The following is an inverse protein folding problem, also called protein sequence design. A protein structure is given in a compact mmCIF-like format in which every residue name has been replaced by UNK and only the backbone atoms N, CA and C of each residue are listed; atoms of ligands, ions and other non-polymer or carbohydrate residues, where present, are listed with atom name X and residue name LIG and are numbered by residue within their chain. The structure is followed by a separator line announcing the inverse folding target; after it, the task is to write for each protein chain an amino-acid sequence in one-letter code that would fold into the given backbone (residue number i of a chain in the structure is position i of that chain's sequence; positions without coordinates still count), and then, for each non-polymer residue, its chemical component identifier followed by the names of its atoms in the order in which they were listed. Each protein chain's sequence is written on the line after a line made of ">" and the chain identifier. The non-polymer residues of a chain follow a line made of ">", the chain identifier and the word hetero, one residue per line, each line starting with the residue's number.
data_IF_894316680993
#
_entry.id   IF_894316680993
#
_cell.length_a   1.000
_cell.length_b   1.000
_cell.length_c   1.000
_cell.angle_alpha   90.00
_cell.angle_beta   90.00
_cell.angle_gamma   90.00
#
_symmetry.space_group_name_H-M   'P 1'
#
loop_
_entity.id
_entity.type
_entity.pdbx_description
1 polymer ?
#
# COMPACT_ATOMS: atom_id res chain seq x y z
N UNK A 1 -36.76 30.11 -24.73
CA UNK A 1 -36.22 30.69 -23.91
C UNK A 1 -36.74 29.99 -22.17
N UNK A 2 -36.27 29.23 -21.76
CA UNK A 2 -36.99 28.06 -20.67
C UNK A 2 -35.89 27.97 -19.25
N UNK A 3 -35.92 28.91 -18.32
CA UNK A 3 -35.22 29.28 -17.57
C UNK A 3 -34.48 27.98 -17.03
N UNK A 4 -33.11 28.45 -16.53
CA UNK A 4 -32.05 27.59 -16.01
C UNK A 4 -31.67 27.75 -14.35
N UNK A 5 -31.65 26.79 -13.79
CA UNK A 5 -30.99 26.77 -12.08
C UNK A 5 -32.17 25.91 -11.55
N UNK A 6 -32.62 24.97 -11.34
CA UNK A 6 -33.21 24.32 -10.09
C UNK A 6 -31.90 23.99 -9.40
N UNK A 7 -31.46 24.88 -9.05
CA UNK A 7 -30.02 24.57 -7.69
C UNK A 7 -30.12 23.81 -6.56
N UNK A 8 -29.80 22.86 -6.47
CA UNK A 8 -30.26 22.00 -5.33
C UNK A 8 -29.27 22.32 -3.97
N UNK A 9 -29.74 23.60 -3.10
CA UNK A 9 -29.31 24.05 -1.92
C UNK A 9 -29.22 22.45 -1.31
N UNK A 10 -27.98 21.92 -1.40
CA UNK A 10 -27.58 21.11 -0.24
C UNK A 10 -27.19 21.68 1.11
N UNK A 11 -27.86 20.60 2.09
CA UNK A 11 -27.84 21.53 3.40
C UNK A 11 -26.42 21.32 3.58
N UNK A 12 -26.01 21.96 4.82
CA UNK A 12 -24.16 21.92 5.45
C UNK A 12 -24.55 20.64 6.04
N UNK A 13 -23.44 19.98 6.06
CA UNK A 13 -23.21 18.60 6.30
C UNK A 13 -23.53 17.39 5.96
N UNK A 14 -24.33 17.60 4.44
CA UNK A 14 -24.06 16.60 3.83
C UNK A 14 -23.18 16.57 2.53
N UNK A 15 -22.54 14.97 2.35
CA UNK A 15 -22.14 14.77 1.47
C UNK A 15 -22.55 14.54 0.18
N UNK A 16 -22.32 15.31 -1.15
CA UNK A 16 -22.71 15.71 -1.97
C UNK A 16 -22.52 14.12 -3.01
N UNK A 17 -23.40 13.70 -3.81
CA UNK A 17 -23.33 12.32 -4.90
C UNK A 17 -21.75 12.28 -5.36
N UNK A 18 -21.50 13.34 -5.80
CA UNK A 18 -19.96 13.55 -6.52
C UNK A 18 -19.16 13.28 -5.58
N UNK A 19 -19.61 14.12 -4.39
CA UNK A 19 -17.85 13.99 -3.21
C UNK A 19 -18.15 12.46 -2.73
N UNK A 20 -19.04 11.88 -2.76
CA UNK A 20 -19.36 10.47 -2.38
C UNK A 20 -18.76 9.46 -3.31
N UNK A 21 -19.31 9.99 -4.61
CA UNK A 21 -18.33 8.92 -5.24
C UNK A 21 -17.01 9.13 -5.69
N UNK A 22 -16.21 10.38 -5.51
CA UNK A 22 -15.16 10.88 -5.51
C UNK A 22 -14.53 10.09 -4.06
N UNK A 23 -14.56 9.98 -3.49
CA UNK A 23 -14.31 9.58 -2.00
C UNK A 23 -14.36 7.75 -1.93
N UNK A 24 -15.77 7.05 -2.79
CA UNK A 24 -15.43 6.22 -2.69
C UNK A 24 -14.41 5.49 -3.59
N UNK A 25 -14.29 6.25 -5.00
CA UNK A 25 -13.45 5.65 -5.62
C UNK A 25 -11.68 6.34 -5.05
N UNK A 26 -11.78 7.13 -4.58
CA UNK A 26 -10.02 7.31 -3.60
C UNK A 26 -10.07 6.04 -2.95
N UNK A 27 -11.21 5.96 -1.71
CA UNK A 27 -11.17 4.30 -1.20
C UNK A 27 -10.59 3.17 -1.86
N UNK A 28 -11.29 2.94 -2.63
CA UNK A 28 -10.66 1.93 -3.38
C UNK A 28 -9.06 2.32 -4.06
N UNK A 29 -9.12 3.31 -4.54
CA UNK A 29 -7.86 3.15 -5.05
C UNK A 29 -6.56 2.99 -4.05
N UNK A 30 -6.91 3.45 -2.66
CA UNK A 30 -5.73 3.60 -1.71
C UNK A 30 -5.70 1.97 -1.29
N UNK A 31 -6.83 1.27 -1.00
CA UNK A 31 -6.97 0.14 -0.75
C UNK A 31 -6.14 -0.76 -1.62
N UNK A 32 -6.31 -0.60 -2.77
CA UNK A 32 -5.45 -1.38 -4.60
C UNK A 32 -4.11 -1.26 -4.13
N UNK A 33 -4.03 -0.12 -3.74
CA UNK A 33 -2.47 0.78 -3.87
C UNK A 33 -1.79 -0.08 -2.51
N UNK A 34 -2.23 -0.52 -1.17
CA UNK A 34 -1.97 -0.91 -0.23
C UNK A 34 -2.22 -2.32 -0.16
N UNK A 35 -2.67 -3.16 -1.13
CA UNK A 35 -2.66 -4.63 -1.71
C UNK A 35 -1.55 -4.57 -2.40
N UNK A 36 -1.13 -3.58 -3.66
CA UNK A 36 0.33 -4.03 -4.20
C UNK A 36 1.51 -3.62 -3.24
N UNK A 37 1.06 -2.43 -2.40
CA UNK A 37 2.81 -2.54 -1.41
C UNK A 37 2.49 -3.94 -0.43
N UNK A 38 1.65 -4.36 -0.46
CA UNK A 38 1.54 -5.79 0.25
C UNK A 38 2.35 -6.60 -0.29
N UNK A 39 2.27 -7.21 -1.33
CA UNK A 39 2.95 -8.03 -2.02
C UNK A 39 4.44 -7.09 -2.91
N UNK A 40 4.59 -5.94 -2.83
CA UNK A 40 6.03 -5.86 -3.05
C UNK A 40 6.36 -6.06 -2.02
N UNK A 41 6.30 -5.86 -0.63
CA UNK A 41 7.08 -5.88 0.49
C UNK A 41 7.42 -7.46 1.26
N UNK A 42 5.82 -8.60 0.17
CA UNK A 42 6.25 -10.07 0.41
C UNK A 42 7.45 -10.43 -0.41
N UNK A 43 7.22 -9.84 -1.77
CA UNK A 43 7.96 -10.04 -2.63
C UNK A 43 9.65 -10.18 -2.46
N UNK A 44 10.20 -8.86 -1.54
CA UNK A 44 11.01 -8.30 -1.26
C UNK A 44 11.86 -9.33 -0.10
N UNK A 45 10.57 -9.61 1.14
CA UNK A 45 11.02 -10.53 1.39
C UNK A 45 11.82 -12.05 1.37
N UNK A 46 10.69 -12.14 0.48
CA UNK A 46 10.91 -13.57 -0.77
C UNK A 46 12.56 -13.52 -1.17
N UNK A 47 13.23 -12.41 -1.75
CA UNK A 47 14.40 -12.04 -2.22
C UNK A 47 15.31 -12.11 -1.35
N UNK A 48 15.07 -11.94 -0.36
CA UNK A 48 16.16 -11.85 0.40
C UNK A 48 16.20 -13.14 1.43
N UNK A 49 15.22 -14.03 1.64
CA UNK A 49 15.32 -15.35 2.08
C UNK A 49 16.44 -16.17 0.95
N UNK A 50 15.85 -16.27 -0.26
CA UNK A 50 16.35 -17.23 -1.27
C UNK A 50 17.58 -16.17 -1.31
N UNK A 51 17.88 -15.33 -1.26
CA UNK A 51 19.33 -14.96 -1.15
C UNK A 51 20.33 -15.77 -0.12
N UNK A 52 19.49 -15.94 0.99
CA UNK A 52 20.47 -16.69 2.54
C UNK A 52 20.08 -18.23 1.95
N UNK A 53 19.39 -18.68 1.24
CA UNK A 53 19.59 -20.12 0.77
C UNK A 53 20.13 -20.14 -0.08
N UNK A 54 20.57 -19.35 -0.55
CA UNK A 54 21.94 -19.48 -1.69
C UNK A 54 22.67 -19.13 -0.94
N UNK A 55 23.37 -19.02 -0.02
CA UNK A 55 24.32 -18.70 0.76
C UNK A 55 24.72 -17.38 1.48
N UNK A 56 24.27 -16.47 0.65
CA UNK A 56 24.46 -14.75 1.20
C UNK A 56 24.92 -14.91 2.61
N UNK A 57 25.63 -13.87 2.81
CA UNK A 57 25.82 -13.58 4.12
C UNK A 57 24.83 -12.30 4.82
N UNK A 58 24.12 -12.72 6.02
CA UNK A 58 23.37 -11.91 6.07
C UNK A 58 24.09 -10.51 6.60
N UNK A 59 25.42 -10.02 6.99
CA UNK A 59 26.04 -8.92 7.04
C UNK A 59 26.00 -8.00 5.30
N UNK A 60 26.14 -8.79 4.34
CA UNK A 60 26.44 -8.13 3.38
C UNK A 60 24.57 -8.10 2.66
N UNK A 61 23.94 -8.68 3.45
CA UNK A 61 22.48 -8.73 2.69
C UNK A 61 21.90 -7.44 3.40
N UNK A 62 22.38 -7.36 4.94
CA UNK A 62 22.26 -6.42 5.89
C UNK A 62 22.94 -4.97 5.10
N UNK A 63 23.78 -5.03 4.51
CA UNK A 63 24.35 -3.42 3.84
C UNK A 63 24.08 -3.20 2.35
N UNK A 64 23.62 -4.49 1.64
CA UNK A 64 22.37 -4.07 0.67
C UNK A 64 21.28 -3.76 0.64
N UNK A 65 20.22 -4.43 1.34
CA UNK A 65 18.96 -4.00 1.91
C UNK A 65 18.50 -2.43 2.90
N UNK A 66 19.82 -1.89 3.94
CA UNK A 66 19.22 -1.45 4.87
C UNK A 66 18.92 -2.00 5.75
N UNK A 67 18.39 -3.36 5.59
CA UNK A 67 17.41 -4.03 7.00
C UNK A 67 18.91 -3.95 8.34
N UNK A 68 18.26 -4.18 9.16
CA UNK A 68 18.82 -4.69 10.45
C UNK A 68 19.24 -6.45 10.40
N UNK A 69 20.29 -6.39 10.65
CA UNK A 69 20.61 -8.23 10.77
C UNK A 69 19.60 -9.07 11.49
N UNK A 70 19.07 -8.62 12.65
CA UNK A 70 17.98 -8.68 13.81
C UNK A 70 16.49 -9.34 12.63
N UNK A 71 16.30 -8.02 11.78
CA UNK A 71 14.88 -8.26 11.07
C UNK A 71 15.29 -9.23 9.94
N UNK A 72 16.22 -9.72 9.30
CA UNK A 72 17.00 -10.93 8.47
C UNK A 72 16.82 -12.03 9.40
N UNK A 73 17.26 -12.04 10.31
CA UNK A 73 17.05 -13.07 11.13
C UNK A 73 15.92 -13.66 11.66
N UNK A 74 14.90 -13.03 12.03
CA UNK A 74 13.50 -12.99 12.46
C UNK A 74 12.86 -13.45 11.28
N UNK A 75 12.73 -13.27 10.13
CA UNK A 75 12.22 -13.71 8.76
C UNK A 75 12.81 -15.34 8.78
N UNK A 76 14.07 -15.62 8.61
CA UNK A 76 14.78 -16.85 8.85
C UNK A 76 14.00 -17.92 9.21
N UNK A 77 13.57 -17.03 10.63
CA UNK A 77 13.18 -18.04 11.85
C UNK A 77 11.65 -18.44 11.73
N UNK A 78 10.56 -17.71 10.46
CA UNK A 78 9.62 -17.31 10.40
C UNK A 78 9.37 -18.09 8.81
N UNK A 79 10.33 -18.80 7.68
CA UNK A 79 10.13 -19.37 6.99
C UNK A 79 10.19 -20.72 7.07
#
# INVERSE_FOLDING_TARGET
>A
MTDTLGGVVQPRGWVSDADRERILAARAADAAAQDAASAARDEYRAAVLAATAHGASVRELAALTGLSAPTIQAWRSQA
#
